data_IF_480542592893
#
_entry.id   IF_480542592893
#
_cell.length_a   1.000
_cell.length_b   1.000
_cell.length_c   1.000
_cell.angle_alpha   90.00
_cell.angle_beta   90.00
_cell.angle_gamma   90.00
#
_symmetry.space_group_name_H-M   'P 1'
#
loop_
_entity.id
_entity.type
_entity.pdbx_description
1 polymer ?
#
# COMPACT_ATOMS: atom_id res chain seq x y z
N UNK A 1 4.07 5.39 -8.31
CA UNK A 1 4.73 5.32 -6.88
C UNK A 1 4.67 3.55 -6.84
N UNK A 2 4.85 3.35 -5.82
CA UNK A 2 4.73 1.79 -5.30
C UNK A 2 5.34 2.36 -3.63
N UNK A 3 4.40 1.33 -3.22
CA UNK A 3 3.94 1.44 -1.84
C UNK A 3 4.82 -0.19 -1.70
N UNK A 4 5.77 -0.15 -0.95
CA UNK A 4 6.51 -1.56 -0.12
C UNK A 4 5.61 -1.62 0.99
N UNK A 5 4.71 -2.87 1.71
CA UNK A 5 4.37 -3.23 3.00
C UNK A 5 2.91 -3.86 3.05
N UNK A 6 2.55 -4.25 4.33
CA UNK A 6 1.04 -5.12 4.33
C UNK A 6 0.45 -4.03 3.88
N UNK A 7 -0.99 -4.60 3.71
CA UNK A 7 -2.12 -3.72 3.14
C UNK A 7 -3.18 -3.07 4.47
N UNK A 8 -2.84 -4.36 5.27
CA UNK A 8 -3.55 -3.71 6.86
C UNK A 8 -2.61 -3.12 7.92
N UNK A 9 -1.63 -2.37 7.69
CA UNK A 9 -0.66 -1.61 8.46
C UNK A 9 -1.01 -0.26 8.21
N UNK A 10 -1.33 -0.05 9.59
CA UNK A 10 -1.94 1.49 9.70
C UNK A 10 -1.11 2.38 8.71
N UNK A 11 0.89 1.93 9.08
CA UNK A 11 1.76 2.43 8.43
C UNK A 11 2.10 2.75 6.63
N UNK A 12 1.24 1.37 6.30
CA UNK A 12 1.04 1.63 4.62
C UNK A 12 0.04 2.50 4.53
N UNK A 13 -1.26 2.57 5.10
CA UNK A 13 -2.30 3.42 5.10
C UNK A 13 -2.08 4.34 4.94
N UNK A 14 -1.11 5.21 5.89
CA UNK A 14 -0.56 6.51 6.26
C UNK A 14 0.52 6.95 4.61
N UNK A 15 1.45 5.73 3.85
CA UNK A 15 1.93 6.17 2.90
C UNK A 15 0.97 6.24 1.69
N UNK A 16 -0.17 5.47 1.58
CA UNK A 16 -1.26 5.31 0.54
C UNK A 16 -2.02 6.50 0.62
N UNK A 17 -2.46 6.86 1.85
CA UNK A 17 -2.81 8.32 2.01
C UNK A 17 -2.32 9.37 1.32
N UNK A 18 -1.19 9.65 1.85
CA UNK A 18 0.22 10.49 1.06
C UNK A 18 -0.28 10.44 -0.33
N UNK A 19 -0.18 9.23 -1.09
CA UNK A 19 0.44 8.95 -2.33
C UNK A 19 -1.18 9.10 -2.90
N UNK A 20 -2.43 9.33 -2.58
CA UNK A 20 -3.44 9.83 -2.90
C UNK A 20 -4.20 10.80 -3.10
N UNK A 21 -3.34 11.63 -1.70
CA UNK A 21 -3.59 12.93 -1.43
C UNK A 21 -2.73 14.22 -2.57
N UNK A 22 -2.25 13.31 -2.74
CA UNK A 22 -1.34 13.91 -4.08
C UNK A 22 -1.74 13.38 -5.71
N UNK A 23 -3.03 13.81 -5.95
CA UNK A 23 -3.81 13.43 -7.60
C UNK A 23 -3.08 13.03 -8.13
N UNK A 24 -2.88 11.34 -8.57
CA UNK A 24 -1.92 11.03 -9.35
C UNK A 24 -2.53 11.14 -10.57
N UNK A 25 -2.68 12.30 -11.35
CA UNK A 25 -2.99 11.93 -12.88
C UNK A 25 -1.75 11.33 -13.25
N UNK A 26 -2.11 10.15 -14.75
CA UNK A 26 -0.87 10.36 -15.43
C UNK A 26 0.22 9.12 -14.43
N UNK A 27 -0.37 8.85 -13.19
CA UNK A 27 0.59 7.68 -12.21
C UNK A 27 -0.30 6.68 -11.98
N UNK A 28 0.28 5.53 -11.86
CA UNK A 28 0.05 4.55 -11.44
C UNK A 28 0.46 4.32 -9.87
N UNK A 29 -0.12 4.45 -9.06
CA UNK A 29 -0.14 3.44 -7.46
C UNK A 29 -0.25 1.95 -7.20
N UNK A 30 0.86 1.38 -6.65
CA UNK A 30 1.16 0.00 -7.01
C UNK A 30 1.39 -0.58 -4.85
N UNK A 31 0.80 -1.03 -4.95
CA UNK A 31 1.25 -1.65 -3.59
C UNK A 31 1.52 -2.84 -3.64
N UNK A 32 2.99 -3.74 -3.22
CA UNK A 32 3.40 -4.25 -3.02
C UNK A 32 3.68 -5.24 -1.77
N UNK A 33 3.00 -6.16 -1.14
CA UNK A 33 3.38 -6.68 0.44
C UNK A 33 4.87 -7.65 -0.18
N UNK A 34 6.34 -7.61 0.53
CA UNK A 34 6.98 -8.62 -0.07
C UNK A 34 7.05 -10.20 0.76
N UNK A 35 6.09 -9.85 1.85
CA UNK A 35 5.46 -11.03 2.71
C UNK A 35 4.46 -11.97 2.51
N UNK A 36 3.43 -11.13 1.74
CA UNK A 36 2.29 -11.84 0.73
C UNK A 36 2.80 -12.42 -0.55
N UNK A 37 2.64 -14.19 -0.19
CA UNK A 37 3.14 -14.76 -1.18
C UNK A 37 2.14 -14.88 -2.24
N UNK A 38 0.93 -13.87 -1.74
CA UNK A 38 -0.14 -14.05 -3.21
C UNK A 38 0.44 -12.70 -4.16
N UNK A 39 0.75 -11.59 -3.91
CA UNK A 39 1.73 -10.62 -4.02
C UNK A 39 2.74 -10.71 -4.84
N UNK A 40 3.68 -11.51 -4.18
CA UNK A 40 4.86 -11.91 -4.78
C UNK A 40 4.27 -12.57 -6.00
N UNK A 41 3.22 -13.82 -6.04
CA UNK A 41 3.59 -14.13 -7.47
C UNK A 41 2.71 -13.50 -8.16
N UNK A 42 1.75 -12.63 -8.06
CA UNK A 42 1.01 -11.68 -9.33
C UNK A 42 1.79 -10.60 -9.38
N UNK A 43 2.87 -9.68 -8.81
CA UNK A 43 3.70 -8.83 -9.22
C UNK A 43 5.22 -9.52 -9.72
N UNK A 44 5.34 -10.95 -9.61
CA UNK A 44 6.13 -11.80 -10.64
C UNK A 44 5.51 -11.93 -11.86
N UNK A 45 4.39 -12.39 -12.10
CA UNK A 45 3.85 -12.52 -13.63
C UNK A 45 3.84 -10.91 -14.18
N UNK A 46 3.28 -9.66 -13.66
CA UNK A 46 2.73 -8.54 -14.25
C UNK A 46 3.93 -7.42 -14.30
N UNK A 47 4.72 -7.43 -13.51
CA UNK A 47 5.65 -6.17 -12.82
C UNK A 47 7.21 -7.00 -12.28
N UNK A 48 7.70 -7.48 -12.82
CA UNK A 48 9.01 -8.53 -12.03
C UNK A 48 9.95 -7.64 -11.80
N UNK A 49 10.33 -6.37 -12.49
CA UNK A 49 11.23 -5.00 -11.99
C UNK A 49 10.64 -4.39 -11.19
N UNK A 50 9.00 -3.99 -10.76
CA UNK A 50 8.82 -3.53 -9.56
C UNK A 50 8.71 -4.55 -8.37
N UNK A 51 8.65 -5.67 -8.68
CA UNK A 51 8.81 -6.93 -7.35
C UNK A 51 10.39 -6.73 -7.20
N UNK A 52 10.87 -6.92 -7.95
CA UNK A 52 12.89 -7.04 -7.78
C UNK A 52 13.36 -5.98 -6.71
N UNK A 53 12.59 -4.81 -7.00
CA UNK A 53 13.19 -3.55 -6.69
C UNK A 53 12.38 -3.79 -4.75
N UNK A 54 11.46 -4.07 -4.64
CA UNK A 54 10.57 -3.92 -3.75
C UNK A 54 11.03 -5.48 -2.84
N UNK A 55 12.02 -6.29 -3.29
CA UNK A 55 12.27 -7.83 -2.76
C UNK A 55 14.15 -7.19 -1.89
N UNK A 56 14.31 -6.49 -3.13
CA UNK A 56 16.10 -6.33 -2.60
C UNK A 56 16.22 -5.68 -1.78
N UNK A 57 15.02 -4.11 -1.34
CA UNK A 57 14.82 -3.50 -0.33
C UNK A 57 14.26 -3.89 1.04
N UNK A 58 13.26 -5.11 0.79
CA UNK A 58 13.21 -5.82 1.95
C UNK A 58 14.13 -6.48 2.81
N UNK A 59 14.87 -7.47 1.78
CA UNK A 59 16.30 -7.86 2.25
C UNK A 59 16.96 -7.22 2.92
N UNK A 60 17.63 -6.21 2.03
CA UNK A 60 18.59 -5.22 2.94
C UNK A 60 18.08 -4.19 4.36
N UNK A 61 16.69 -4.49 4.50
CA UNK A 61 16.06 -3.88 5.45
C UNK A 61 16.53 -4.95 6.69
N UNK A 62 16.23 -6.48 6.29
CA UNK A 62 16.29 -7.36 7.24
C UNK A 62 17.98 -7.41 7.79
N UNK A 63 18.40 -6.88 6.86
CA UNK A 63 19.98 -7.31 7.07
C UNK A 63 20.25 -6.39 7.83
N UNK A 64 20.06 -5.43 8.20
CA UNK A 64 20.13 -4.13 8.62
C UNK A 64 19.67 -4.26 10.34
N UNK A 65 18.66 -4.93 10.21
CA UNK A 65 17.81 -4.89 11.32
C UNK A 65 17.73 -6.27 11.71
N UNK A 66 18.61 -7.41 12.11
CA UNK A 66 18.30 -8.72 12.29
C UNK A 66 17.80 -9.11 13.47
N UNK A 67 17.56 -8.16 14.20
CA UNK A 67 16.83 -7.99 15.69
C UNK A 67 15.27 -8.00 15.42
N UNK A 68 15.19 -7.43 14.37
CA UNK A 68 13.55 -7.42 14.20
C UNK A 68 13.30 -8.09 12.63
N UNK A 69 14.12 -9.11 12.74
CA UNK A 69 13.53 -10.43 11.83
C UNK A 69 11.61 -11.25 12.02
N UNK A 70 11.67 -10.59 13.01
CA UNK A 70 10.15 -11.41 13.26
C UNK A 70 8.97 -10.68 13.19
N UNK A 71 9.28 -9.18 12.87
CA UNK A 71 8.42 -7.86 13.07
C UNK A 71 8.55 -7.54 10.95
N UNK A 72 7.24 -7.39 10.41
CA UNK A 72 6.81 -7.05 9.29
C UNK A 72 7.73 -5.87 8.75
N UNK A 73 7.96 -5.92 7.65
CA UNK A 73 9.38 -4.79 7.44
C UNK A 73 8.31 -3.87 7.53
N UNK A 74 9.14 -2.00 7.51
CA UNK A 74 8.71 -1.19 7.69
C UNK A 74 8.36 -0.09 6.21
N UNK A 75 6.85 -0.21 6.27
CA UNK A 75 6.59 0.19 4.82
C UNK A 75 7.25 1.63 4.57
N UNK A 76 7.55 1.09 3.05
CA UNK A 76 8.39 1.79 2.18
C UNK A 76 7.75 2.58 1.06
N UNK A 77 7.97 3.63 0.55
CA UNK A 77 7.36 4.04 -0.80
C UNK A 77 8.56 4.68 -1.63
N UNK A 78 8.15 4.43 -2.87
CA UNK A 78 8.85 4.63 -3.86
C UNK A 78 8.67 5.85 -4.94
N UNK A 79 9.39 6.58 -4.81
CA UNK A 79 8.74 7.42 -6.36
C UNK A 79 9.65 6.87 -7.78
N UNK A 80 9.09 6.91 -8.44
CA UNK A 80 9.84 6.48 -9.64
C UNK A 80 9.26 7.47 -10.99
N UNK A 81 10.14 8.05 -11.72
CA UNK A 81 9.66 8.60 -12.77
C UNK A 81 10.55 8.34 -14.09
N UNK A 82 10.62 8.24 -15.46
CA UNK A 82 11.92 8.24 -16.51
C UNK A 82 12.53 7.39 -15.92
N UNK A 83 12.40 5.96 -15.74
CA UNK A 83 13.27 4.93 -15.66
C UNK A 83 14.04 4.87 -13.93
N UNK A 84 14.14 6.16 -13.62
CA UNK A 84 14.72 6.72 -12.30
C UNK A 84 14.25 6.49 -11.30
N UNK A 85 14.18 6.44 -10.10
CA UNK A 85 13.19 6.42 -8.67
C UNK A 85 14.20 7.36 -7.43
N UNK A 86 13.67 7.95 -7.06
CA UNK A 86 13.91 8.62 -5.47
C UNK A 86 14.16 8.16 -4.46
N UNK A 87 14.99 8.53 -3.88
CA UNK A 87 15.43 7.64 -2.18
C UNK A 87 14.18 7.45 -1.81
N UNK A 88 13.86 6.12 -1.21
CA UNK A 88 13.10 5.57 -0.81
C UNK A 88 12.40 6.37 0.66
N UNK A 89 11.18 6.23 0.81
CA UNK A 89 10.91 7.31 2.52
C UNK A 89 9.80 5.95 2.85
N UNK A 90 10.02 6.21 4.22
CA UNK A 90 9.17 5.66 5.17
C UNK A 90 8.19 6.59 5.56
N UNK A 91 8.25 8.33 5.67
CA UNK A 91 7.60 9.40 6.16
C UNK A 91 6.58 10.11 4.73
N UNK A 92 5.06 9.58 5.03
CA UNK A 92 3.52 10.21 4.31
C UNK A 92 4.34 11.69 4.58
N UNK A 93 5.09 12.50 4.78
CA UNK A 93 4.86 13.95 4.74
C UNK A 93 6.07 14.33 3.49
N UNK A 94 7.20 13.59 3.75
CA UNK A 94 8.03 13.73 2.77
C UNK A 94 7.57 12.91 1.57
N UNK A 95 6.62 11.94 1.65
CA UNK A 95 6.34 11.27 0.02
C UNK A 95 5.25 12.43 -0.21
N UNK A 96 4.60 13.19 0.13
CA UNK A 96 3.93 14.54 -0.15
C UNK A 96 4.35 15.15 -1.09
N UNK A 97 5.62 15.68 -0.68
CA UNK A 97 6.44 16.23 -1.16
C UNK A 97 6.91 16.13 -2.06
N UNK A 98 7.78 15.24 -2.53
CA UNK A 98 8.45 14.45 -3.18
C UNK A 98 6.95 13.69 -4.52
N UNK A 99 5.79 13.86 -4.48
CA UNK A 99 4.76 13.87 -5.26
C UNK A 99 4.66 14.96 -6.49
N UNK A 100 4.87 16.33 -4.87
CA UNK A 100 4.82 17.74 -5.55
C UNK A 100 5.82 18.00 -6.33
N UNK A 101 6.98 17.75 -6.56
CA UNK A 101 7.87 18.15 -6.84
C UNK A 101 7.89 17.41 -8.33
N UNK A 102 7.05 16.23 -8.06
CA UNK A 102 7.54 15.69 -9.40
C UNK A 102 6.16 16.16 -10.12
N UNK A 103 5.19 17.12 -9.92
CA UNK A 103 4.51 17.47 -10.94
C UNK A 103 2.87 17.28 -10.36
N UNK A 104 2.77 15.90 -9.42
CA UNK A 104 1.19 15.94 -8.96
C UNK A 104 0.38 16.66 -7.96
N UNK A 105 -0.65 17.26 -8.81
CA UNK A 105 -1.47 18.30 -8.12
C UNK A 105 -1.68 17.75 -6.90
N UNK A 106 -2.24 18.52 -5.96
CA UNK A 106 -2.39 18.50 -4.78
C UNK A 106 -4.31 18.15 -4.56
N UNK A 107 -4.94 17.02 -4.26
CA UNK A 107 -6.21 16.72 -4.43
C UNK A 107 -6.67 17.78 -3.34
N UNK A 108 -8.03 18.62 -3.32
CA UNK A 108 -8.76 19.26 -2.56
C UNK A 108 -9.18 18.26 -1.95
N UNK A 109 -8.91 18.18 -0.32
CA UNK A 109 -9.77 16.89 0.50
C UNK A 109 -10.89 17.84 0.12
N UNK A 110 -12.37 17.07 -0.25
CA UNK A 110 -13.67 17.31 -0.10
C UNK A 110 -13.83 17.22 1.87
N UNK A 111 -14.49 17.50 2.65
CA UNK A 111 -14.69 17.09 4.32
C UNK A 111 -15.34 15.51 4.32
N UNK A 112 -14.39 14.84 4.84
CA UNK A 112 -15.02 13.44 4.90
C UNK A 112 -14.20 12.35 4.28
N UNK A 113 -12.67 12.21 3.39
CA UNK A 113 -12.32 11.62 2.72
C UNK A 113 -11.27 10.61 3.81
N UNK A 114 -11.18 10.93 5.12
CA UNK A 114 -10.16 10.20 6.31
C UNK A 114 -11.33 8.94 6.81
N UNK A 115 -12.88 9.01 6.52
CA UNK A 115 -13.92 8.26 7.34
C UNK A 115 -13.77 7.41 6.61
N UNK A 116 -14.18 7.35 4.76
CA UNK A 116 -14.48 6.49 3.93
C UNK A 116 -13.81 5.34 3.81
N UNK A 117 -12.29 5.53 4.04
CA UNK A 117 -10.99 4.69 3.82
C UNK A 117 -11.23 3.23 4.59
N UNK A 118 -11.79 3.42 6.18
CA UNK A 118 -12.04 2.90 7.06
C UNK A 118 -13.51 1.70 6.59
N UNK A 119 -14.03 2.44 5.63
CA UNK A 119 -15.36 1.80 5.62
C UNK A 119 -15.12 0.48 4.22
N UNK A 120 -13.44 0.54 3.53
CA UNK A 120 -13.31 0.02 2.20
C UNK A 120 -12.14 -1.11 2.38
N UNK A 121 -12.07 -1.47 3.89
CA UNK A 121 -11.81 -2.82 4.31
C UNK A 121 -11.57 -4.13 3.39
N UNK A 122 -10.17 -4.39 2.57
CA UNK A 122 -10.40 -5.57 1.74
C UNK A 122 -10.01 -6.97 2.73
N UNK A 123 -10.68 -7.99 2.28
CA UNK A 123 -11.50 -8.30 1.66
C UNK A 123 -12.93 -7.96 2.30
N UNK A 124 -14.00 -8.02 1.60
CA UNK A 124 -15.35 -7.46 2.11
C UNK A 124 -15.52 -8.46 3.09
N UNK A 125 -16.06 -8.68 4.53
CA UNK A 125 -16.89 -9.49 5.14
C UNK A 125 -17.66 -11.03 4.35
N UNK A 126 -17.09 -12.05 4.58
CA UNK A 126 -18.21 -12.89 3.84
C UNK A 126 -20.21 -12.75 4.14
N UNK A 127 -20.52 -12.73 2.67
CA UNK A 127 -21.56 -12.17 3.05
C UNK A 127 -22.51 -13.28 4.01
N UNK A 128 -22.77 -12.57 4.79
CA UNK A 128 -24.11 -13.27 5.71
C UNK A 128 -25.23 -14.30 5.00
N UNK A 129 -25.31 -15.19 4.63
CA UNK A 129 -26.55 -16.09 4.63
C UNK A 129 -27.39 -16.05 5.25
N UNK A 130 -28.64 -15.75 3.80
CA UNK A 130 -30.03 -15.51 5.35
C UNK A 130 -30.45 -16.40 5.58
N UNK A 131 -30.49 -16.81 7.31
CA UNK A 131 -31.07 -17.24 7.99
C UNK A 131 -31.90 -17.89 7.49
N UNK A 132 -31.99 -19.14 7.58
CA UNK A 132 -33.22 -20.29 7.39
C UNK A 132 -33.99 -20.11 8.77
N UNK A 133 -35.07 -19.56 8.25
CA UNK A 133 -36.09 -19.53 9.53
C UNK A 133 -37.06 -20.83 9.72
N UNK A 134 -36.52 -21.45 10.33
CA UNK A 134 -37.22 -22.84 11.12
C UNK A 134 -38.34 -22.32 12.00
N UNK A 135 -39.37 -22.42 11.38
CA UNK A 135 -40.86 -22.15 11.84
C UNK A 135 -41.62 -23.42 12.29
N UNK A 136 -41.53 -24.29 13.35
CA UNK A 136 -42.28 -25.05 14.02
C UNK A 136 -42.97 -24.99 14.97
N UNK A 137 -44.54 -25.30 14.80
CA UNK A 137 -45.00 -25.41 16.48
C UNK A 137 -45.58 -24.39 17.14
N UNK A 138 -47.03 -24.24 16.89
CA UNK A 138 -47.84 -24.86 18.25
C UNK A 138 -49.31 -24.69 17.30
#
# INVERSE_FOLDING_TARGET
>A
VIVAGAAGSPATAALLAAAHAAWPKDRALILIDPDSQSDVTFWAARNPRALAMVTAHAEKQRQLQPQAAAAAMAPTAFVCQDYACKAPTTDPLKLLSLLREAGAPVAKAGPGAAAKLSEMAWPPPPAAKPGGGTGGGQ
#
